data_IF_542730799684
#
_entry.id   IF_542730799684
#
_cell.length_a   1.000
_cell.length_b   1.000
_cell.length_c   1.000
_cell.angle_alpha   90.00
_cell.angle_beta   90.00
_cell.angle_gamma   90.00
#
_symmetry.space_group_name_H-M   'P 1'
#
loop_
_entity.id
_entity.type
_entity.pdbx_description
1 polymer ?
#
# COMPACT_ATOMS: atom_id res chain seq x y z
N UNK A 1 -12.41 4.79 16.71
CA UNK A 1 -11.75 4.59 18.17
C UNK A 1 -10.46 5.94 18.33
N UNK A 2 -10.98 6.98 19.46
CA UNK A 2 -10.20 8.13 19.05
C UNK A 2 -8.68 7.44 20.09
N UNK A 3 -7.78 7.55 19.65
CA UNK A 3 -5.59 7.79 19.81
C UNK A 3 -5.43 9.21 19.14
N UNK A 4 -3.83 9.51 19.57
CA UNK A 4 -3.17 10.66 19.00
C UNK A 4 -3.32 10.92 18.06
N UNK A 5 -2.89 9.87 16.72
CA UNK A 5 -3.36 9.39 15.51
C UNK A 5 -1.89 10.77 14.80
N UNK A 6 -0.89 10.77 15.76
CA UNK A 6 0.40 11.74 14.97
C UNK A 6 1.70 11.36 15.04
N UNK A 7 2.45 11.60 13.92
CA UNK A 7 4.18 11.40 13.42
C UNK A 7 4.72 12.45 13.68
N UNK A 8 5.36 13.35 14.49
CA UNK A 8 6.35 13.85 14.64
C UNK A 8 7.83 13.04 13.47
N UNK A 9 8.76 14.24 13.04
CA UNK A 9 8.35 15.91 13.04
C UNK A 9 7.58 16.04 11.57
N UNK A 10 6.91 15.23 10.93
CA UNK A 10 6.16 15.33 9.92
C UNK A 10 5.50 16.75 9.51
N UNK A 11 5.10 17.46 9.17
CA UNK A 11 4.42 18.70 8.64
C UNK A 11 3.12 18.48 8.26
N UNK A 12 2.38 17.32 7.99
CA UNK A 12 1.59 16.60 7.57
C UNK A 12 0.03 17.42 8.46
N UNK A 13 -0.87 18.13 7.59
CA UNK A 13 -2.22 18.36 8.14
C UNK A 13 -2.76 16.97 9.18
N UNK A 14 -2.89 17.73 10.44
CA UNK A 14 -3.62 16.69 11.32
C UNK A 14 -2.62 15.33 11.98
N UNK A 15 -0.97 15.33 11.26
CA UNK A 15 -0.38 14.83 12.89
C UNK A 15 0.93 15.47 13.22
N UNK A 16 0.21 16.55 14.08
CA UNK A 16 0.73 17.28 15.17
C UNK A 16 1.87 17.95 14.43
N UNK A 17 2.45 17.89 13.58
CA UNK A 17 3.95 18.83 12.85
C UNK A 17 5.31 18.25 13.74
N UNK A 18 5.94 19.74 14.06
CA UNK A 18 7.08 19.57 14.92
C UNK A 18 6.70 20.09 16.39
N UNK A 19 5.25 20.00 16.99
CA UNK A 19 4.97 19.68 18.83
C UNK A 19 3.96 18.32 18.75
N UNK A 20 3.85 17.44 17.31
CA UNK A 20 3.25 16.87 18.03
C UNK A 20 3.67 15.33 18.51
N UNK A 21 3.03 14.57 18.79
CA UNK A 21 3.61 12.80 19.37
C UNK A 21 4.38 12.26 18.61
N UNK A 22 5.31 11.55 19.47
CA UNK A 22 6.15 10.50 18.20
C UNK A 22 5.61 9.49 18.13
N UNK A 23 6.05 8.72 17.03
CA UNK A 23 5.76 7.27 16.62
C UNK A 23 5.16 6.37 17.44
N UNK A 24 6.24 6.22 17.94
CA UNK A 24 5.89 5.08 19.32
C UNK A 24 4.70 5.16 20.32
N UNK A 25 4.93 6.69 20.70
CA UNK A 25 4.24 7.04 21.57
C UNK A 25 2.59 7.33 21.09
N UNK A 26 2.29 7.54 19.76
CA UNK A 26 1.46 7.86 19.05
C UNK A 26 0.25 6.11 18.96
N UNK A 27 1.38 5.53 18.47
CA UNK A 27 1.21 3.55 18.17
C UNK A 27 0.45 3.38 19.57
N UNK A 28 1.51 3.53 20.65
CA UNK A 28 0.58 2.78 22.03
C UNK A 28 -0.14 3.46 23.02
N UNK A 29 -0.59 4.64 22.00
CA UNK A 29 -1.84 5.18 23.16
C UNK A 29 -2.95 4.58 21.90
N UNK A 30 -2.90 4.32 20.39
CA UNK A 30 -3.69 3.54 19.70
C UNK A 30 -3.89 1.71 20.27
N UNK A 31 -2.68 1.45 20.53
CA UNK A 31 -2.96 0.31 21.27
C UNK A 31 -3.76 -0.44 22.44
N UNK A 32 -3.07 1.00 23.38
CA UNK A 32 -4.14 0.71 25.03
C UNK A 32 -5.47 1.07 24.63
N UNK A 33 -5.80 1.84 23.78
CA UNK A 33 -7.68 2.33 23.59
C UNK A 33 -8.09 1.01 22.75
N UNK A 34 -7.50 0.18 21.98
CA UNK A 34 -8.36 -0.88 21.06
C UNK A 34 -8.02 -1.95 21.48
N UNK A 35 -7.30 -2.06 22.38
CA UNK A 35 -7.27 -3.38 23.66
C UNK A 35 -8.58 -3.09 24.50
N UNK A 36 -8.78 -1.84 24.65
CA UNK A 36 -9.14 -1.47 25.84
C UNK A 36 -10.73 -1.87 25.14
N UNK A 37 -10.69 -1.75 23.84
CA UNK A 37 -12.02 -1.52 23.35
C UNK A 37 -12.62 -2.93 22.85
N UNK A 38 -11.78 -3.95 22.75
CA UNK A 38 -11.51 -4.94 22.42
C UNK A 38 -12.20 -6.04 23.75
N UNK A 39 -11.76 -5.74 24.91
CA UNK A 39 -11.79 -6.49 26.01
C UNK A 39 -13.30 -6.04 26.96
N UNK A 40 -13.79 -4.44 25.91
CA UNK A 40 -14.98 -3.80 27.19
C UNK A 40 -16.21 -4.11 26.22
N UNK A 41 -16.48 -2.81 25.44
CA UNK A 41 -17.38 -2.35 24.12
C UNK A 41 -17.80 -3.43 23.34
N UNK A 42 -16.88 -4.17 22.95
CA UNK A 42 -17.03 -5.31 21.56
C UNK A 42 -16.93 -6.43 21.97
N UNK A 43 -16.47 -6.80 22.93
CA UNK A 43 -15.63 -8.20 23.81
C UNK A 43 -16.44 -9.37 22.93
N UNK A 44 -15.33 -9.77 22.09
CA UNK A 44 -15.74 -10.81 20.80
C UNK A 44 -16.20 -12.34 21.50
N UNK A 45 -17.53 -12.83 21.11
CA UNK A 45 -17.86 -14.20 21.55
C UNK A 45 -18.28 -14.61 19.75
N UNK A 46 -18.73 -16.10 20.12
CA UNK A 46 -19.86 -16.80 19.18
C UNK A 46 -20.50 -15.83 18.40
N UNK A 47 -21.24 -15.55 19.59
CA UNK A 47 -22.59 -14.53 19.17
C UNK A 47 -22.73 -12.44 18.41
N UNK A 48 -21.19 -12.71 18.99
CA UNK A 48 -21.17 -11.30 18.56
C UNK A 48 -19.03 -11.07 18.22
N UNK A 49 -19.11 -11.30 16.78
CA UNK A 49 -17.90 -10.99 16.07
C UNK A 49 -17.88 -10.14 15.38
N UNK A 50 -16.45 -9.99 15.33
CA UNK A 50 -15.66 -8.47 16.13
C UNK A 50 -14.77 -8.66 14.13
N UNK A 51 -14.65 -7.54 14.02
CA UNK A 51 -13.61 -7.42 12.59
C UNK A 51 -13.00 -5.59 12.65
N UNK A 52 -11.58 -6.12 13.43
CA UNK A 52 -10.55 -4.86 13.51
C UNK A 52 -9.97 -4.15 11.98
N UNK A 53 -10.58 -3.04 11.56
CA UNK A 53 -10.22 -2.17 10.60
C UNK A 53 -8.93 -1.68 10.71
N UNK A 54 -7.95 -1.79 10.32
CA UNK A 54 -6.84 -0.50 10.30
C UNK A 54 -6.15 0.20 9.15
N UNK A 55 -5.90 1.15 8.73
CA UNK A 55 -5.33 2.57 7.79
C UNK A 55 -4.61 2.58 8.62
N UNK A 56 -3.17 2.80 7.21
CA UNK A 56 -2.08 3.30 7.39
C UNK A 56 -1.45 2.96 9.03
N UNK A 57 -1.01 4.24 10.09
CA UNK A 57 -1.03 4.26 11.50
C UNK A 57 -1.94 3.14 12.24
N UNK A 58 -3.09 3.66 12.10
CA UNK A 58 -3.80 2.40 12.17
C UNK A 58 -3.69 0.99 12.38
N UNK A 59 -3.08 0.59 11.04
CA UNK A 59 -2.74 -0.84 10.96
C UNK A 59 -1.59 -1.18 11.24
N UNK A 60 -0.76 -0.09 11.61
CA UNK A 60 0.40 -0.45 12.95
C UNK A 60 -0.28 -1.23 14.07
N UNK A 61 -0.93 0.19 14.69
CA UNK A 61 -1.16 -0.38 16.02
C UNK A 61 -2.64 -1.73 16.02
N UNK A 62 -3.36 -1.49 14.79
CA UNK A 62 -4.31 -3.00 14.93
C UNK A 62 -3.28 -4.67 14.33
N UNK A 63 -1.81 -3.92 14.18
CA UNK A 63 -0.95 -5.22 13.71
C UNK A 63 -0.21 -5.51 15.05
N UNK A 64 -0.30 -4.43 16.16
CA UNK A 64 0.48 -4.57 17.34
C UNK A 64 -0.63 -5.29 18.75
N UNK A 65 -1.88 -4.66 18.06
CA UNK A 65 -2.68 -5.58 18.67
C UNK A 65 -3.00 -6.97 18.73
N UNK A 66 -3.05 -7.51 17.31
CA UNK A 66 -2.98 -8.51 16.58
C UNK A 66 -1.78 -9.71 17.73
N UNK A 67 -0.76 -9.03 17.34
CA UNK A 67 0.63 -9.66 18.04
C UNK A 67 0.39 -10.25 19.28
N UNK A 68 -0.20 -9.26 20.54
CA UNK A 68 -0.90 -9.10 21.44
C UNK A 68 -2.11 -10.11 21.73
N UNK A 69 -2.94 -10.73 21.08
CA UNK A 69 -3.91 -11.14 21.05
C UNK A 69 -3.18 -12.63 19.85
N UNK A 70 -2.44 -12.72 19.50
CA UNK A 70 -1.52 -14.16 19.68
C UNK A 70 -1.38 -15.39 20.70
N UNK A 71 -1.23 -14.43 21.84
CA UNK A 71 -1.34 -15.25 23.35
C UNK A 71 -2.55 -16.42 23.72
N UNK A 72 -4.13 -15.81 22.81
CA UNK A 72 -5.35 -16.32 23.58
C UNK A 72 -5.37 -17.44 23.10
N UNK A 73 -6.34 -18.45 23.36
CA UNK A 73 -6.96 -19.71 23.19
C UNK A 73 -7.32 -19.87 21.64
N UNK A 74 -7.21 -20.59 20.73
CA UNK A 74 -8.01 -20.46 19.40
C UNK A 74 -9.52 -20.68 19.70
N UNK A 75 -10.03 -20.50 20.63
CA UNK A 75 -11.26 -20.63 20.80
C UNK A 75 -12.07 -18.89 21.05
N UNK A 76 -11.02 -18.18 21.96
CA UNK A 76 -10.86 -16.71 22.24
C UNK A 76 -10.59 -15.85 20.88
N UNK A 77 -9.75 -16.58 20.11
CA UNK A 77 -9.50 -16.02 18.71
C UNK A 77 -10.32 -16.42 17.11
N UNK A 78 -11.08 -17.04 17.98
CA UNK A 78 -12.19 -17.45 16.21
C UNK A 78 -13.20 -16.52 16.10
N UNK A 79 -13.33 -15.62 17.20
CA UNK A 79 -13.93 -14.58 16.90
C UNK A 79 -14.03 -13.15 16.69
N UNK A 80 -12.52 -13.16 15.89
CA UNK A 80 -12.03 -12.08 15.48
C UNK A 80 -11.49 -11.92 14.04
N UNK A 81 -11.19 -10.86 13.94
CA UNK A 81 -10.62 -10.69 12.19
C UNK A 81 -10.10 -9.35 12.18
N UNK A 82 -9.02 -9.37 11.33
CA UNK A 82 -8.54 -8.11 10.91
C UNK A 82 -8.82 -8.26 9.69
N UNK A 83 -8.84 -6.75 8.88
CA UNK A 83 -9.01 -6.02 7.60
C UNK A 83 -7.42 -4.61 7.65
N UNK A 84 -6.15 -4.99 7.22
CA UNK A 84 -5.87 -3.83 7.05
C UNK A 84 -5.80 -3.23 5.73
N UNK A 85 -5.36 -1.93 5.57
CA UNK A 85 -5.06 -1.39 4.49
C UNK A 85 -4.04 -0.07 4.91
N UNK A 86 -3.50 -0.27 3.75
CA UNK A 86 -1.77 0.82 3.84
C UNK A 86 -1.12 0.26 4.51
N UNK A 87 -0.80 -0.91 5.13
CA UNK A 87 -0.43 -1.35 6.47
C UNK A 87 1.52 -1.42 6.24
N UNK A 88 2.56 -0.11 7.08
CA UNK A 88 3.14 0.15 6.95
C UNK A 88 4.17 -1.19 7.50
N UNK A 89 3.55 -1.93 8.16
CA UNK A 89 4.05 -3.42 8.49
C UNK A 89 3.86 -4.45 8.01
N UNK A 90 3.41 -4.34 6.48
CA UNK A 90 2.80 -5.34 5.47
C UNK A 90 4.57 -6.05 5.45
N UNK A 91 5.08 -7.41 5.41
CA UNK A 91 6.04 -7.97 6.06
C UNK A 91 6.96 -7.62 4.75
N UNK A 92 6.69 -7.55 3.54
CA UNK A 92 7.11 -7.62 2.55
C UNK A 92 6.49 -6.42 1.65
N UNK A 93 6.87 -5.11 1.56
CA UNK A 93 6.63 -4.02 1.23
C UNK A 93 5.82 -2.91 1.68
N UNK A 94 6.05 -3.44 3.06
CA UNK A 94 5.78 -2.23 4.28
C UNK A 94 6.85 -1.72 4.33
N UNK A 95 6.91 -0.11 4.45
CA UNK A 95 7.88 1.15 4.61
C UNK A 95 8.46 0.53 5.90
N UNK A 96 8.31 0.46 7.10
CA UNK A 96 8.68 0.36 8.64
C UNK A 96 9.32 -1.17 8.28
N UNK A 97 9.21 -1.96 7.36
CA UNK A 97 9.63 -3.57 7.02
C UNK A 97 11.13 -2.89 6.22
N UNK A 98 10.95 -2.55 5.28
CA UNK A 98 12.05 -1.94 4.53
C UNK A 98 13.27 -1.37 5.35
N UNK A 99 13.30 -0.67 6.30
CA UNK A 99 14.19 -0.11 7.32
C UNK A 99 13.93 -0.78 8.14
N UNK A 100 13.50 -1.97 8.58
CA UNK A 100 14.01 -3.11 9.73
C UNK A 100 15.63 -3.21 10.02
N UNK A 101 16.62 -2.38 9.42
CA UNK A 101 18.20 -2.82 9.56
C UNK A 101 18.57 -1.35 10.48
N UNK A 102 17.61 -0.42 10.70
CA UNK A 102 17.41 0.94 11.71
C UNK A 102 16.96 0.23 12.90
N UNK A 103 16.61 -0.71 13.09
CA UNK A 103 15.57 -0.88 14.48
C UNK A 103 14.71 0.53 15.03
N UNK A 104 14.97 0.38 16.05
CA UNK A 104 15.06 2.21 16.92
C UNK A 104 15.37 2.79 16.87
N UNK A 105 15.23 3.85 15.77
CA UNK A 105 15.74 5.16 16.04
C UNK A 105 15.41 5.92 17.34
N UNK A 106 15.95 6.43 17.91
CA UNK A 106 15.44 7.31 19.60
C UNK A 106 15.16 8.83 19.05
N UNK A 107 15.71 9.18 17.99
CA UNK A 107 15.23 10.78 17.95
C UNK A 107 13.48 10.64 17.22
N UNK A 108 13.23 9.85 16.50
CA UNK A 108 11.98 9.47 16.14
C UNK A 108 10.90 9.05 16.36
N UNK A 109 11.91 8.09 17.57
CA UNK A 109 11.01 6.95 18.90
C UNK A 109 9.86 6.60 17.78
N UNK A 110 10.62 5.81 16.90
CA UNK A 110 10.09 4.88 15.59
C UNK A 110 10.82 3.45 15.86
N UNK A 111 10.04 2.39 15.94
CA UNK A 111 10.59 0.85 15.82
C UNK A 111 10.06 0.50 14.74
N UNK A 112 11.57 0.00 13.71
CA UNK A 112 11.02 -0.64 12.34
C UNK A 112 11.28 -1.97 12.70
N UNK A 113 11.04 -2.88 11.34
CA UNK A 113 11.33 -4.38 11.67
C UNK A 113 10.11 -5.21 12.84
N UNK A 114 8.70 -4.91 12.50
CA UNK A 114 8.07 -5.24 12.92
C UNK A 114 7.24 -5.95 12.54
N UNK A 115 7.21 -7.23 11.79
CA UNK A 115 5.90 -7.48 10.58
C UNK A 115 4.98 -7.70 10.72
N UNK A 116 3.56 -7.31 10.33
CA UNK A 116 2.40 -8.20 11.26
C UNK A 116 2.50 -9.62 11.30
N UNK A 117 2.48 -10.05 12.36
CA UNK A 117 2.55 -11.49 12.36
C UNK A 117 1.32 -12.15 11.16
N UNK A 118 1.81 -13.19 10.79
CA UNK A 118 0.78 -14.28 9.81
C UNK A 118 1.07 -15.75 10.89
N UNK A 119 1.11 -16.01 12.14
CA UNK A 119 0.93 -16.89 12.11
C UNK A 119 0.30 -17.11 13.80
N UNK A 120 -0.42 -15.86 14.31
CA UNK A 120 -1.54 -16.37 15.64
C UNK A 120 -2.59 -17.15 15.57
N UNK A 121 -2.97 -17.27 14.10
CA UNK A 121 -4.44 -18.00 13.80
C UNK A 121 -5.16 -17.02 14.03
N UNK A 122 -5.40 -15.71 13.83
CA UNK A 122 -6.70 -14.99 13.59
C UNK A 122 -6.37 -14.74 12.38
N UNK A 123 -8.01 -14.55 11.61
CA UNK A 123 -8.07 -14.37 10.21
C UNK A 123 -7.71 -13.03 9.59
N UNK A 124 -6.55 -12.34 9.28
CA UNK A 124 -6.38 -11.11 8.33
C UNK A 124 -5.89 -11.17 6.92
N UNK A 125 -6.96 -9.92 6.42
CA UNK A 125 -6.92 -9.26 4.85
C UNK A 125 -6.07 -8.20 4.92
N UNK A 126 -4.86 -8.13 4.83
CA UNK A 126 -4.16 -7.14 3.94
C UNK A 126 -4.27 -6.52 2.85
N UNK A 127 -4.44 -5.32 2.52
CA UNK A 127 -4.81 -4.86 0.93
C UNK A 127 -4.19 -3.76 1.00
N UNK A 128 -2.98 -3.45 -0.60
CA UNK A 128 -2.43 -2.80 -0.86
C UNK A 128 -2.73 -2.28 -2.18
N UNK A 129 -2.47 -0.86 -2.56
CA UNK A 129 -2.58 -0.59 -4.32
C UNK A 129 -0.70 -0.39 -4.55
N UNK A 130 -0.39 -1.11 -5.60
CA UNK A 130 0.28 -0.94 -6.49
C UNK A 130 1.35 0.55 -6.59
N UNK A 131 2.49 0.38 -5.95
CA UNK A 131 3.07 1.29 -5.61
C UNK A 131 2.72 2.33 -4.58
N UNK A 132 1.86 1.79 -3.71
CA UNK A 132 1.48 2.90 -2.37
C UNK A 132 2.96 2.92 -1.61
N UNK A 133 3.70 3.83 -1.61
CA UNK A 133 4.63 4.24 -1.01
C UNK A 133 5.06 4.10 0.38
N UNK A 134 3.98 3.34 1.21
CA UNK A 134 3.74 3.10 2.40
C UNK A 134 3.88 1.56 2.43
N UNK A 135 2.81 1.06 2.11
CA UNK A 135 2.40 -0.64 1.89
C UNK A 135 3.20 -1.41 0.45
N UNK A 136 3.32 -0.85 -0.23
CA UNK A 136 3.95 -1.41 -1.54
C UNK A 136 5.30 -0.48 -2.48
N UNK A 137 6.20 -0.53 -0.78
CA UNK A 137 7.40 0.22 -1.66
C UNK A 137 8.53 -0.61 -2.27
N UNK A 138 9.83 -0.34 -3.19
CA UNK A 138 10.53 -1.12 -3.46
C UNK A 138 11.30 -1.71 -2.96
N UNK A 139 11.69 -2.78 -3.14
CA UNK A 139 12.62 -4.18 -2.67
C UNK A 139 14.35 -3.44 -2.67
N UNK A 140 14.39 -2.83 -4.25
CA UNK A 140 15.62 -2.28 -4.32
C UNK A 140 15.84 -0.41 -4.04
N UNK A 141 16.15 -0.58 -3.27
CA UNK A 141 16.60 1.68 -3.51
C UNK A 141 17.63 2.09 -4.54
N UNK A 142 18.20 0.95 -4.84
CA UNK A 142 18.74 1.20 -6.02
C UNK A 142 18.41 1.75 -7.73
N UNK A 143 17.14 1.26 -7.91
CA UNK A 143 16.21 1.38 -9.05
C UNK A 143 15.24 3.18 -8.34
N UNK A 144 16.28 4.08 -8.80
CA UNK A 144 15.75 5.52 -8.52
C UNK A 144 13.95 5.39 -9.10
N UNK A 145 13.99 4.92 -10.13
CA UNK A 145 12.87 5.15 -11.17
C UNK A 145 11.31 4.35 -10.07
N UNK A 146 11.72 3.56 -9.68
CA UNK A 146 10.70 2.96 -8.41
C UNK A 146 10.74 3.58 -7.14
N UNK A 147 12.18 4.09 -6.82
CA UNK A 147 12.21 4.83 -5.95
C UNK A 147 11.13 6.05 -5.42
N UNK A 148 11.54 6.43 -6.96
CA UNK A 148 10.86 8.21 -7.33
C UNK A 148 9.26 7.95 -7.14
N UNK A 149 9.25 6.94 -8.28
CA UNK A 149 7.12 6.25 -8.46
C UNK A 149 6.73 6.18 -6.91
N UNK A 150 7.18 5.07 -5.85
CA UNK A 150 6.97 5.13 -4.79
C UNK A 150 6.72 6.20 -3.89
N UNK A 151 7.53 7.14 -4.00
CA UNK A 151 7.00 8.50 -2.83
C UNK A 151 5.91 9.46 -3.72
N UNK A 152 5.78 9.15 -5.21
CA UNK A 152 4.76 10.08 -5.86
C UNK A 152 3.47 8.79 -5.05
N UNK A 153 3.90 8.03 -5.36
CA UNK A 153 2.23 6.84 -5.06
C UNK A 153 2.66 7.37 -3.33
N UNK A 154 3.48 8.10 -2.64
CA UNK A 154 2.79 8.00 -1.63
C UNK A 154 1.87 8.74 -1.31
N UNK A 155 2.07 10.48 -2.18
CA UNK A 155 1.12 11.62 -2.59
C UNK A 155 -0.43 11.49 -2.73
N UNK A 156 -0.41 10.17 -3.94
CA UNK A 156 -1.01 10.22 -5.04
C UNK A 156 -2.43 8.98 -4.67
N UNK A 157 -1.36 7.90 -3.80
CA UNK A 157 -2.09 6.63 -3.65
C UNK A 157 -2.16 6.66 -1.98
N UNK A 158 -1.10 6.55 -1.32
CA UNK A 158 -1.47 6.65 -0.15
C UNK A 158 -2.41 6.87 0.92
N UNK A 159 -2.99 8.00 0.60
CA UNK A 159 -3.71 9.00 1.36
C UNK A 159 -5.82 8.67 0.45
N UNK A 160 -5.93 8.05 -0.63
CA UNK A 160 -6.80 8.28 -0.96
C UNK A 160 -7.82 6.49 -0.83
N UNK A 161 -7.22 6.00 -0.38
CA UNK A 161 -7.59 4.15 -0.47
C UNK A 161 -9.43 4.51 0.51
N UNK A 162 -9.14 5.34 1.02
CA UNK A 162 -10.97 5.44 1.88
C UNK A 162 -11.09 6.71 1.24
N UNK A 163 -10.92 7.46 0.20
CA UNK A 163 -11.48 8.78 -0.32
C UNK A 163 -13.05 8.43 -1.11
N UNK A 164 -13.72 9.44 -0.24
CA UNK A 164 -13.11 10.50 0.08
C UNK A 164 -14.04 10.96 1.40
N UNK A 165 -12.98 11.45 2.19
CA UNK A 165 -13.75 12.56 3.39
C UNK A 165 -14.21 13.83 2.56
N UNK A 166 -14.25 14.39 3.49
CA UNK A 166 -15.27 15.66 3.42
C UNK A 166 -14.63 16.76 2.37
N UNK A 167 -13.03 16.61 2.07
CA UNK A 167 -12.29 17.41 1.25
C UNK A 167 -11.30 16.64 -0.08
N UNK A 168 -12.17 15.55 -0.12
CA UNK A 168 -12.06 14.91 -1.54
C UNK A 168 -13.86 15.02 -2.29
N UNK A 169 -13.64 14.21 -3.65
CA UNK A 169 -15.12 14.26 -4.19
C UNK A 169 -15.20 12.46 -3.99
N UNK A 170 -16.53 12.18 -3.82
CA UNK A 170 -17.00 10.99 -3.95
C UNK A 170 -16.17 9.71 -4.72
N UNK A 171 -15.74 10.47 -6.03
CA UNK A 171 -15.67 9.74 -7.20
C UNK A 171 -13.86 9.30 -7.06
N UNK A 172 -12.95 9.72 -6.07
CA UNK A 172 -11.64 10.10 -6.34
C UNK A 172 -10.66 8.84 -6.09
N UNK A 173 -10.61 7.66 -6.51
CA UNK A 173 -9.80 6.84 -6.13
C UNK A 173 -8.15 7.29 -6.40
N UNK A 174 -7.40 6.36 -6.21
CA UNK A 174 -5.91 6.70 -6.48
C UNK A 174 -5.56 6.47 -7.70
N UNK A 175 -5.13 7.40 -8.00
CA UNK A 175 -4.20 7.33 -9.80
C UNK A 175 -4.74 6.90 -10.89
N UNK A 176 -6.19 6.96 -11.15
CA UNK A 176 -7.10 6.79 -12.22
C UNK A 176 -7.81 6.10 -12.37
N UNK A 177 -8.17 5.17 -11.10
CA UNK A 177 -9.40 3.90 -10.92
C UNK A 177 -10.52 4.87 -10.85
N UNK A 178 -11.75 4.01 -11.39
CA UNK A 178 -12.89 4.54 -10.52
C UNK A 178 -13.48 3.45 -10.10
N UNK A 179 -14.98 3.65 -9.13
CA UNK A 179 -15.67 2.75 -8.41
C UNK A 179 -15.98 1.74 -8.94
N UNK A 180 -16.33 1.92 -9.55
CA UNK A 180 -16.76 0.38 -11.03
C UNK A 180 -16.00 -0.69 -11.29
N UNK A 181 -14.32 -0.13 -11.98
CA UNK A 181 -13.05 -0.63 -11.95
C UNK A 181 -12.59 -1.12 -10.37
N UNK A 182 -12.64 -0.30 -9.64
CA UNK A 182 -11.84 -0.79 -8.21
C UNK A 182 -13.30 -2.27 -7.59
N UNK A 183 -14.39 -2.25 -7.80
CA UNK A 183 -14.97 -3.46 -7.42
C UNK A 183 -14.95 -4.91 -8.07
N UNK A 184 -15.02 -4.02 -9.53
CA UNK A 184 -15.05 -5.53 -10.35
C UNK A 184 -13.45 -6.10 -10.40
N UNK A 185 -12.17 -5.20 -10.28
CA UNK A 185 -10.64 -5.79 -10.25
C UNK A 185 -10.78 -6.43 -9.04
N UNK A 186 -11.34 -6.00 -7.72
CA UNK A 186 -11.00 -6.95 -6.14
C UNK A 186 -11.58 -7.96 -6.34
N UNK A 187 -13.16 -7.75 -6.87
CA UNK A 187 -13.87 -9.09 -6.84
C UNK A 187 -13.17 -10.12 -7.90
N UNK A 188 -12.42 -9.79 -9.06
CA UNK A 188 -11.53 -10.52 -9.65
C UNK A 188 -10.61 -11.26 -9.12
N UNK A 189 -9.67 -10.75 -8.46
CA UNK A 189 -8.51 -10.79 -7.62
C UNK A 189 -9.55 -11.62 -6.40
N UNK A 190 -9.99 -11.64 -5.83
CA UNK A 190 -10.93 -12.37 -4.70
C UNK A 190 -11.11 -13.78 -4.92
N UNK A 191 -11.91 -14.25 -5.75
CA UNK A 191 -12.67 -15.00 -6.47
C UNK A 191 -11.53 -15.75 -7.28
N UNK A 192 -10.21 -15.65 -8.26
CA UNK A 192 -9.33 -16.47 -8.24
C UNK A 192 -7.78 -16.64 -7.65
N UNK A 193 -8.40 -16.26 -5.87
CA UNK A 193 -7.08 -15.79 -5.42
C UNK A 193 -6.24 -16.98 -5.31
N UNK A 194 -6.47 -17.93 -5.33
CA UNK A 194 -5.65 -19.91 -5.42
C UNK A 194 -4.60 -19.29 -6.61
N UNK A 195 -4.98 -18.67 -7.71
CA UNK A 195 -4.13 -18.83 -9.22
C UNK A 195 -3.88 -17.33 -9.26
N UNK A 196 -4.41 -16.38 -8.85
CA UNK A 196 -4.30 -15.05 -8.96
C UNK A 196 -2.72 -14.50 -8.05
N UNK A 197 -1.90 -13.88 -9.02
CA UNK A 197 -0.46 -13.65 -8.52
C UNK A 197 -0.91 -12.59 -7.68
N UNK A 198 -2.27 -11.40 -7.86
CA UNK A 198 -2.37 -10.45 -6.72
C UNK A 198 -3.03 -10.54 -5.86
N UNK A 199 -3.11 -11.90 -5.64
CA UNK A 199 -3.56 -12.64 -4.05
C UNK A 199 -2.80 -13.22 -3.41
N UNK A 200 -2.27 -13.43 -2.34
CA UNK A 200 -1.24 -14.42 -1.80
C UNK A 200 -1.93 -15.04 -0.12
N UNK A 201 -1.89 -16.02 -0.29
CA UNK A 201 -1.64 -16.62 1.69
C UNK A 201 -0.97 -17.12 1.78
N UNK A 202 -0.37 -16.47 3.20
CA UNK A 202 0.54 -16.80 3.99
C UNK A 202 0.05 -16.91 5.23
N UNK A 203 0.45 -18.16 6.21
CA UNK A 203 -0.40 -18.30 7.23
C UNK A 203 -1.74 -18.04 7.71
N UNK A 204 -2.30 -17.22 8.67
CA UNK A 204 -3.23 -16.50 8.89
C UNK A 204 -3.90 -15.59 7.84
N UNK A 205 -2.84 -15.01 7.12
CA UNK A 205 -3.02 -13.67 6.48
C UNK A 205 -3.45 -13.77 4.88
N UNK A 206 -4.27 -12.92 3.83
CA UNK A 206 -4.68 -13.01 2.75
C UNK A 206 -4.09 -11.94 2.50
N UNK A 207 -3.20 -11.74 1.72
CA UNK A 207 -2.58 -10.36 0.71
C UNK A 207 -3.59 -9.94 -0.53
N UNK A 208 -4.16 -9.04 -0.92
CA UNK A 208 -4.50 -8.48 -1.67
C UNK A 208 -3.62 -7.60 -2.72
N UNK A 209 -3.17 -7.48 -3.42
CA UNK A 209 -2.53 -6.36 -3.97
C UNK A 209 -3.24 -5.89 -5.12
N UNK A 210 -3.78 -3.94 -5.30
CA UNK A 210 -4.60 -3.87 -6.18
C UNK A 210 -3.49 -3.13 -6.92
N UNK A 211 -4.13 -3.71 -8.39
CA UNK A 211 -3.20 -2.76 -9.40
C UNK A 211 -3.60 -1.39 -9.87
N UNK A 212 -2.16 -0.39 -9.88
CA UNK A 212 -3.06 0.99 -10.38
C UNK A 212 -2.61 1.23 -11.53
N UNK A 213 -3.79 1.78 -12.85
CA UNK A 213 -4.01 1.98 -13.92
C UNK A 213 -2.55 2.55 -14.43
N UNK A 214 -2.18 4.28 -13.82
CA UNK A 214 -1.27 4.86 -14.19
C UNK A 214 -0.14 4.83 -13.66
N UNK A 215 0.55 5.49 -13.55
CA UNK A 215 2.32 5.29 -12.69
C UNK A 215 2.06 6.27 -12.22
N UNK A 216 2.20 6.69 -10.66
CA UNK A 216 2.21 7.95 -10.50
C UNK A 216 3.31 8.91 -10.46
N UNK A 217 4.49 8.03 -10.56
CA UNK A 217 5.37 9.44 -10.99
C UNK A 217 5.05 10.42 -12.43
N UNK A 218 4.20 9.74 -13.01
CA UNK A 218 3.62 10.60 -14.32
C UNK A 218 2.46 11.48 -13.71
N UNK A 219 1.50 11.29 -12.60
CA UNK A 219 0.87 11.80 -11.94
C UNK A 219 1.15 13.26 -12.50
N UNK A 220 2.42 14.23 -11.90
CA UNK A 220 2.26 16.01 -11.66
C UNK A 220 2.16 16.10 -13.30
N UNK A 221 2.56 15.03 -14.56
CA UNK A 221 2.57 15.84 -15.97
C UNK A 221 1.09 15.95 -16.24
N UNK A 222 0.33 14.72 -15.83
CA UNK A 222 -0.92 14.92 -16.13
C UNK A 222 -1.82 15.97 -15.17
N UNK A 223 -1.43 16.17 -13.97
CA UNK A 223 -2.13 17.30 -13.33
C UNK A 223 -1.84 18.56 -14.08
N UNK A 224 -0.67 18.98 -14.42
CA UNK A 224 0.01 20.09 -15.04
C UNK A 224 -0.90 19.91 -16.20
N UNK A 225 -0.85 19.08 -17.34
CA UNK A 225 -1.93 18.98 -18.41
C UNK A 225 -3.10 19.65 -17.62
N UNK A 226 -3.98 18.88 -17.30
CA UNK A 226 -5.39 19.55 -16.42
C UNK A 226 -5.61 20.80 -15.88
N UNK A 227 -4.68 21.39 -15.22
CA UNK A 227 -4.74 22.81 -15.19
C UNK A 227 -4.38 23.64 -16.12
N UNK A 228 -3.36 23.43 -16.93
CA UNK A 228 -3.03 24.03 -18.29
C UNK A 228 -4.13 23.89 -19.59
N UNK A 229 -5.02 22.75 -19.35
CA UNK A 229 -5.35 22.75 -20.57
C UNK A 229 -4.83 22.29 -21.98
N UNK A 230 -3.66 21.37 -21.13
CA UNK A 230 -2.89 20.86 -22.24
C UNK A 230 -2.63 19.43 -22.33
N UNK A 231 -4.01 18.78 -22.09
CA UNK A 231 -4.45 17.57 -22.20
C UNK A 231 -3.69 16.80 -23.53
N UNK A 232 -3.80 17.51 -24.46
CA UNK A 232 -3.85 17.28 -26.12
C UNK A 232 -2.53 16.64 -26.12
N UNK A 233 -1.63 17.64 -25.20
CA UNK A 233 0.31 17.29 -25.11
C UNK A 233 0.33 16.41 -24.30
N UNK A 234 -0.19 16.58 -23.38
CA UNK A 234 0.75 15.37 -21.94
C UNK A 234 -0.20 14.17 -21.98
N UNK A 235 -1.18 14.59 -22.24
CA UNK A 235 -1.71 12.77 -22.26
C UNK A 235 -1.04 11.83 -23.15
N UNK A 236 -0.86 12.18 -24.70
CA UNK A 236 0.02 11.44 -25.65
C UNK A 236 0.87 11.16 -24.98
N UNK A 237 2.14 12.18 -24.61
CA UNK A 237 3.28 12.57 -23.77
C UNK A 237 3.21 11.00 -22.52
N UNK A 238 2.37 11.17 -21.73
CA UNK A 238 2.18 10.23 -21.00
C UNK A 238 2.24 8.67 -20.87
N UNK A 239 1.14 8.39 -22.14
CA UNK A 239 0.53 7.13 -22.39
C UNK A 239 2.32 6.72 -23.37
N UNK A 240 2.64 7.52 -24.05
CA UNK A 240 3.84 7.05 -24.84
C UNK A 240 4.77 6.44 -23.58
N UNK A 241 5.41 6.70 -22.50
CA UNK A 241 6.30 6.76 -21.94
C UNK A 241 6.07 6.08 -20.73
N UNK A 242 4.59 5.39 -20.25
CA UNK A 242 4.29 4.89 -19.14
C UNK A 242 4.66 3.68 -19.16
N UNK A 243 4.23 2.86 -20.76
CA UNK A 243 4.53 1.39 -20.18
C UNK A 243 5.99 0.85 -20.22
N UNK A 244 6.90 1.43 -21.07
CA UNK A 244 8.19 1.65 -20.56
C UNK A 244 9.17 2.04 -19.41
N UNK A 245 8.40 2.77 -18.40
CA UNK A 245 8.54 2.88 -17.45
C UNK A 245 8.37 2.48 -16.29
N UNK A 246 7.16 1.47 -16.51
CA UNK A 246 6.49 0.38 -15.88
C UNK A 246 7.34 -0.63 -15.91
N UNK A 247 8.18 -1.28 -17.16
CA UNK A 247 8.97 -2.11 -17.12
C UNK A 247 9.96 -1.99 -16.16
N UNK A 248 10.75 -0.30 -16.07
CA UNK A 248 11.71 -0.30 -15.99
C UNK A 248 11.41 -0.32 -14.05
N UNK A 249 10.46 0.70 -13.71
CA UNK A 249 9.74 0.59 -12.09
C UNK A 249 9.74 -0.90 -11.47
N UNK A 250 8.88 -2.06 -12.56
CA UNK A 250 8.88 -3.07 -12.05
C UNK A 250 9.92 -3.52 -11.58
N UNK A 251 10.82 -3.86 -12.19
CA UNK A 251 12.33 -4.12 -11.93
C UNK A 251 13.04 -3.64 -10.28
N UNK A 252 12.70 -2.55 -9.51
CA UNK A 252 12.87 -2.34 -8.48
C UNK A 252 12.17 -3.32 -7.41
N UNK A 253 11.34 -3.91 -7.65
CA UNK A 253 10.15 -4.65 -7.00
C UNK A 253 10.80 -6.34 -6.36
N UNK A 254 10.26 -6.98 -5.41
CA UNK A 254 10.29 -7.96 -5.30
C UNK A 254 8.29 -8.84 -4.66
N UNK A 255 7.94 -9.58 -5.28
CA UNK A 255 6.76 -9.66 -4.64
C UNK A 255 6.38 -10.87 -4.28
N UNK A 256 7.22 -11.62 -4.35
CA UNK A 256 7.22 -12.97 -4.66
C UNK A 256 6.13 -14.11 -3.58
N UNK A 257 6.81 -13.29 -2.13
CA UNK A 257 6.11 -13.55 -1.00
C UNK A 257 5.55 -12.80 -0.34
N UNK A 258 4.43 -11.87 -0.03
CA UNK A 258 4.00 -10.50 0.84
C UNK A 258 3.84 -10.68 2.41
N UNK A 259 4.05 -12.17 2.81
CA UNK A 259 4.47 -12.87 3.82
C UNK A 259 5.49 -12.81 4.85
N UNK A 260 6.42 -13.02 3.91
CA UNK A 260 7.99 -12.60 4.30
C UNK A 260 8.31 -11.81 4.55
N UNK A 261 9.20 -11.45 5.74
CA UNK A 261 9.39 -10.05 6.55
C UNK A 261 10.99 -9.87 5.45
N UNK A 262 10.75 -8.47 4.57
CA UNK A 262 12.01 -8.09 3.34
C UNK A 262 12.45 -6.84 3.47
N UNK A 263 13.64 -6.70 4.45
CA UNK A 263 14.07 -5.52 4.37
C UNK A 263 14.77 -5.31 2.95
N UNK A 264 15.28 -4.01 3.20
CA UNK A 264 15.94 -3.64 1.58
C UNK A 264 17.17 -4.26 1.39
N UNK A 265 17.32 -4.32 -0.06
CA UNK A 265 18.37 -5.60 -0.82
C UNK A 265 19.17 -4.58 -1.80
N UNK A 266 19.88 -4.75 -1.84
CA UNK A 266 20.89 -4.08 -2.64
C UNK A 266 21.17 -4.33 -4.33
N UNK A 267 21.18 -5.83 -4.20
CA UNK A 267 20.82 -6.43 -5.75
C UNK A 267 19.53 -7.05 -6.33
N UNK A 268 18.90 -6.01 -7.72
CA UNK A 268 17.88 -7.03 -7.99
C UNK A 268 17.93 -7.80 -8.83
N UNK A 269 17.01 -8.83 -8.24
CA UNK A 269 17.17 -10.34 -9.10
C UNK A 269 16.11 -10.00 -10.62
N UNK A 270 16.02 -9.17 -11.55
CA UNK A 270 15.18 -8.72 -12.39
C UNK A 270 15.88 -9.87 -13.67
N UNK A 271 15.56 -10.64 -14.27
CA UNK A 271 16.25 -10.66 -15.41
C UNK A 271 16.38 -10.00 -16.62
N UNK A 272 17.87 -9.76 -16.98
CA UNK A 272 18.11 -8.82 -18.19
C UNK A 272 17.21 -8.83 -19.66
N UNK A 273 16.96 -10.24 -19.86
CA UNK A 273 15.93 -10.91 -20.98
C UNK A 273 15.48 -10.42 -20.94
N UNK A 274 14.13 -10.60 -20.09
CA UNK A 274 12.95 -11.04 -19.55
C UNK A 274 12.43 -9.10 -20.00
N UNK A 275 13.32 -8.41 -19.21
CA UNK A 275 13.25 -7.31 -19.04
C UNK A 275 13.57 -6.34 -20.51
N UNK A 276 14.78 -6.97 -21.65
CA UNK A 276 14.74 -6.56 -22.77
C UNK A 276 13.81 -6.60 -23.13
N UNK A 277 13.00 -7.74 -23.68
CA UNK A 277 11.89 -8.40 -24.34
C UNK A 277 10.63 -7.59 -23.86
N UNK A 278 10.45 -7.77 -22.44
CA UNK A 278 9.20 -6.74 -21.90
C UNK A 278 8.96 -5.04 -22.12
N UNK A 279 10.64 -4.49 -22.13
CA UNK A 279 11.09 -2.97 -23.12
C UNK A 279 10.51 -2.54 -24.87
N UNK A 280 10.78 -4.30 -24.77
CA UNK A 280 10.82 -3.58 -26.73
C UNK A 280 9.04 -3.65 -26.95
N UNK A 281 7.98 -4.71 -26.21
CA UNK A 281 6.75 -5.07 -26.24
C UNK A 281 6.48 -3.22 -25.48
N UNK A 282 6.65 -2.76 -24.29
CA UNK A 282 6.55 -1.66 -23.98
C UNK A 282 5.91 -0.62 -24.84
N UNK A 283 7.68 -0.44 -25.63
CA UNK A 283 7.77 0.63 -26.60
C UNK A 283 6.41 0.99 -27.46
N UNK A 284 6.39 -0.26 -27.58
CA UNK A 284 5.42 -0.85 -28.85
C UNK A 284 3.93 -0.23 -28.26
N UNK A 285 3.20 -0.53 -27.05
CA UNK A 285 2.73 -0.52 -26.21
C UNK A 285 2.25 1.23 -26.59
N UNK A 286 3.22 1.51 -25.73
CA UNK A 286 3.43 3.54 -25.54
C UNK A 286 3.40 4.10 -27.11
N UNK A 287 3.50 3.42 -27.92
CA UNK A 287 4.11 4.41 -29.59
C UNK A 287 2.46 4.00 -29.44
N UNK A 288 1.99 3.00 -29.89
CA UNK A 288 0.04 2.73 -30.04
C UNK A 288 -0.59 3.16 -29.32
N UNK A 289 -0.71 3.36 -27.93
CA UNK A 289 -1.67 4.53 -27.11
C UNK A 289 -1.25 5.73 -27.66
N UNK A 290 -0.19 6.25 -27.91
CA UNK A 290 0.47 8.18 -27.97
C UNK A 290 -0.50 8.07 -29.60
N UNK A 291 -0.23 7.18 -30.31
CA UNK A 291 -0.92 7.51 -31.52
C UNK A 291 -2.60 7.32 -31.64
N UNK A 292 -3.39 6.34 -31.39
CA UNK A 292 -4.80 6.50 -30.81
C UNK A 292 -4.75 7.82 -30.09
N UNK A 293 -4.42 8.71 -28.96
CA UNK A 293 -4.72 9.33 -28.10
C UNK A 293 -4.87 11.18 -29.66
N UNK A 294 -3.99 11.03 -30.43
CA UNK A 294 -3.84 11.77 -31.04
C UNK A 294 -4.80 11.73 -32.35
N UNK A 295 -5.08 10.37 -32.84
CA UNK A 295 -6.15 10.21 -34.32
C UNK A 295 -7.23 9.47 -34.00
N UNK A 296 -7.72 9.10 -32.43
CA UNK A 296 -8.46 8.53 -32.33
C UNK A 296 -8.72 7.26 -32.91
N UNK A 297 -7.60 6.93 -33.54
CA UNK A 297 -7.45 5.24 -34.58
C UNK A 297 -6.68 4.51 -33.39
N UNK A 298 -6.83 2.89 -33.43
CA UNK A 298 -6.43 2.10 -33.10
C UNK A 298 -5.36 1.54 -34.05
N UNK A 299 -3.90 1.87 -34.36
CA UNK A 299 -3.38 0.88 -35.18
C UNK A 299 -3.62 -0.33 -35.62
#
# INVERSE_FOLDING_TARGET
MPYIAQFWPFPFPGWGGLSGAKWNVSVASGVAQLTSDLIGTYNPTPDSQVVVFGYSQGATVASQVKRNLGQLSDAQKADIAFVLIGNPNRPNGGLFERLALLGTVPILDATFGQPTPTDTGIQTTDIAFQYDGVADFPTYPINLLADLNALAGFAYIHGTYLAPNAKSDPGELPNGLDPATLESTVSEIVANCQTDPRCQQHGDTTYVTIPTPNLPLLQPVRDLGSATHLQFITTPLVDLVQPALRVLIETGYNRADYGRPTPFRLIPTANPITVTVDLVKAVGDGVDAAVHDITGKTP
#
